data_IF_371578430370
#
_entry.id   IF_371578430370
#
_cell.length_a   1.000
_cell.length_b   1.000
_cell.length_c   1.000
_cell.angle_alpha   90.00
_cell.angle_beta   90.00
_cell.angle_gamma   90.00
#
_symmetry.space_group_name_H-M   'P 1'
#
loop_
_entity.id
_entity.type
_entity.pdbx_description
1 polymer ?
#
# COMPACT_ATOMS: atom_id res chain seq x y z
N UNK A 1 67.89 -4.99 11.79
CA UNK A 1 66.78 -4.68 12.71
C UNK A 1 65.66 -4.49 11.67
N UNK A 2 64.31 -5.22 12.20
CA UNK A 2 63.39 -5.66 11.64
C UNK A 2 62.18 -4.28 11.19
N UNK A 3 61.68 -4.41 10.13
CA UNK A 3 60.40 -3.49 9.98
C UNK A 3 59.27 -4.14 8.81
N UNK A 4 58.19 -4.95 9.42
CA UNK A 4 57.90 -5.53 8.45
C UNK A 4 56.43 -4.38 8.21
N UNK A 5 56.55 -4.42 6.69
CA UNK A 5 55.07 -3.98 5.86
C UNK A 5 53.92 -4.57 6.37
N UNK A 6 53.00 -4.23 7.09
CA UNK A 6 51.88 -4.82 7.34
C UNK A 6 50.64 -4.54 6.76
N UNK A 7 49.72 -6.41 6.26
CA UNK A 7 48.38 -5.86 5.55
C UNK A 7 47.60 -4.58 6.60
N UNK A 8 47.31 -3.94 5.20
CA UNK A 8 45.85 -2.73 5.41
C UNK A 8 45.26 -3.34 5.09
N UNK A 9 44.85 -4.02 3.70
CA UNK A 9 43.59 -4.46 2.78
C UNK A 9 42.24 -4.78 3.03
N UNK A 10 42.55 -5.20 4.25
CA UNK A 10 41.14 -6.37 4.77
C UNK A 10 40.27 -5.67 5.76
N UNK A 11 40.91 -4.56 6.51
CA UNK A 11 39.89 -4.09 7.24
C UNK A 11 38.85 -3.01 6.91
N UNK A 12 38.63 -2.27 5.75
CA UNK A 12 38.20 -1.13 5.25
C UNK A 12 36.42 -2.32 4.28
N UNK A 13 36.79 -3.05 3.72
CA UNK A 13 35.80 -3.97 2.95
C UNK A 13 34.48 -4.52 4.21
N UNK A 14 34.94 -4.86 5.31
CA UNK A 14 33.73 -5.03 6.25
C UNK A 14 32.98 -4.24 7.20
N UNK A 15 33.61 -2.82 7.43
CA UNK A 15 33.41 -1.66 7.73
C UNK A 15 32.30 -1.12 6.77
N UNK A 16 32.24 -1.10 5.68
CA UNK A 16 31.45 -0.60 4.59
C UNK A 16 30.33 -1.20 4.81
N UNK A 17 30.70 -2.85 4.41
CA UNK A 17 29.37 -3.55 4.40
C UNK A 17 28.40 -3.67 6.07
N UNK A 18 28.77 -3.35 6.95
CA UNK A 18 28.23 -3.27 8.07
C UNK A 18 27.42 -1.37 8.17
N UNK A 19 28.10 -0.59 7.63
CA UNK A 19 27.69 0.64 7.97
C UNK A 19 26.61 0.62 6.92
N UNK A 20 26.76 0.37 5.73
CA UNK A 20 25.40 0.28 4.88
C UNK A 20 24.39 -0.45 5.61
N UNK A 21 24.52 -1.66 6.08
CA UNK A 21 23.43 -2.09 6.47
C UNK A 21 22.58 -1.40 7.64
N UNK A 22 23.29 -0.77 8.53
CA UNK A 22 22.68 0.26 9.66
C UNK A 22 22.40 1.05 9.00
N UNK A 23 22.73 2.15 8.02
CA UNK A 23 22.15 2.74 7.35
C UNK A 23 20.64 2.31 6.70
N UNK A 24 20.92 1.02 6.05
CA UNK A 24 19.53 0.37 5.51
C UNK A 24 18.76 -0.30 6.46
N UNK A 25 18.66 -0.43 7.53
CA UNK A 25 18.01 -0.44 8.56
C UNK A 25 17.22 0.52 9.77
N UNK A 26 18.28 1.96 9.32
CA UNK A 26 17.44 3.19 9.76
C UNK A 26 16.79 3.34 8.72
N UNK A 27 16.56 3.49 7.02
CA UNK A 27 15.59 4.00 6.01
C UNK A 27 14.53 2.74 6.41
N UNK A 28 14.02 2.10 7.26
CA UNK A 28 13.19 0.92 7.51
C UNK A 28 12.43 0.88 8.68
N UNK A 29 13.11 1.61 9.83
CA UNK A 29 12.99 1.32 11.29
C UNK A 29 12.01 2.52 11.89
N UNK A 30 11.80 3.78 11.15
CA UNK A 30 10.78 4.67 12.25
C UNK A 30 10.72 5.52 10.93
N UNK A 31 9.26 5.04 9.90
CA UNK A 31 8.45 5.66 9.32
C UNK A 31 7.56 6.89 10.84
N UNK A 32 7.56 7.72 10.69
CA UNK A 32 6.67 7.99 11.76
C UNK A 32 5.44 8.76 10.91
N UNK A 33 4.08 7.70 11.62
CA UNK A 33 3.08 7.37 11.08
C UNK A 33 2.92 8.92 10.54
N UNK A 34 2.40 9.30 9.58
CA UNK A 34 1.85 10.35 8.60
C UNK A 34 0.55 10.56 9.60
N UNK A 35 0.19 12.21 9.89
CA UNK A 35 -0.69 12.36 10.72
C UNK A 35 -2.30 12.14 9.86
N UNK A 36 -3.11 12.16 10.32
CA UNK A 36 -4.53 10.96 9.61
C UNK A 36 -5.05 12.08 8.79
N UNK A 37 -5.06 13.26 9.33
CA UNK A 37 -5.51 14.51 9.01
C UNK A 37 -4.61 15.02 7.10
N UNK A 38 -3.45 14.41 7.60
CA UNK A 38 -2.87 14.68 6.19
C UNK A 38 -2.98 13.97 5.08
N UNK A 39 -2.99 12.58 5.21
CA UNK A 39 -4.02 11.35 4.78
C UNK A 39 -4.92 11.60 4.12
N UNK A 40 -6.12 12.21 5.12
CA UNK A 40 -7.34 12.77 4.38
C UNK A 40 -7.21 14.08 3.15
N UNK A 41 -6.52 14.72 3.72
CA UNK A 41 -6.34 15.87 2.54
C UNK A 41 -5.38 15.54 1.12
N UNK A 42 -4.34 14.57 1.04
CA UNK A 42 -3.80 14.15 -0.21
C UNK A 42 -5.01 13.00 -0.70
N UNK A 43 -5.68 12.17 0.36
CA UNK A 43 -7.05 11.27 -0.71
C UNK A 43 -7.83 12.40 -0.61
N UNK A 44 -8.20 13.40 -0.50
CA UNK A 44 -9.10 14.20 -1.12
C UNK A 44 -8.79 14.82 -2.25
N UNK A 45 -8.01 15.42 -2.24
CA UNK A 45 -6.94 16.28 -2.89
C UNK A 45 -6.44 15.60 -4.08
N UNK A 46 -6.23 14.57 -4.10
CA UNK A 46 -5.14 13.97 -5.12
C UNK A 46 -6.10 12.66 -5.72
N UNK A 47 -6.79 11.82 -4.95
CA UNK A 47 -7.42 11.06 -5.16
C UNK A 47 -9.15 10.93 -5.91
N UNK A 48 -9.57 9.99 -6.30
CA UNK A 48 -11.33 9.58 -6.58
C UNK A 48 -11.39 8.88 -5.88
N UNK A 49 -12.30 9.19 -4.61
CA UNK A 49 -12.90 7.97 -4.00
C UNK A 49 -14.07 8.59 -4.47
N UNK A 50 -14.73 6.78 -4.17
CA UNK A 50 -16.25 6.31 -4.44
C UNK A 50 -16.75 5.25 -3.67
N UNK A 51 -17.79 5.51 -3.00
CA UNK A 51 -18.47 4.53 -2.72
C UNK A 51 -19.01 3.52 -3.41
N UNK A 52 -18.97 2.11 -3.22
CA UNK A 52 -19.15 0.78 -4.75
C UNK A 52 -20.69 1.38 -5.44
N UNK A 53 -21.74 1.03 -3.95
CA UNK A 53 -22.97 1.06 -4.49
C UNK A 53 -23.52 2.03 -3.69
N UNK A 54 -24.46 3.26 -4.00
CA UNK A 54 -25.37 4.67 -3.47
C UNK A 54 -26.21 4.05 -2.51
N UNK A 55 -26.36 5.00 -1.69
CA UNK A 55 -27.19 5.32 -0.60
C UNK A 55 -28.53 4.14 -0.12
N UNK A 56 -28.73 3.24 -1.24
CA UNK A 56 -29.85 2.56 -0.49
C UNK A 56 -29.28 0.93 -0.17
N UNK A 57 -29.39 0.45 1.07
CA UNK A 57 -29.43 -0.58 1.24
C UNK A 57 -28.15 -1.47 1.28
N UNK A 58 -27.20 -1.66 2.84
CA UNK A 58 -26.87 -2.76 3.18
C UNK A 58 -25.74 -3.12 1.95
N UNK A 59 -24.95 -2.64 0.80
CA UNK A 59 -24.18 -3.03 0.45
C UNK A 59 -22.76 -2.71 0.53
N UNK A 60 -22.04 -3.21 1.58
CA UNK A 60 -20.82 -3.22 1.57
C UNK A 60 -19.78 -3.77 1.01
N UNK A 61 -18.67 -2.87 0.00
CA UNK A 61 -17.86 -2.90 -0.35
C UNK A 61 -16.72 -4.23 0.71
N UNK A 62 -16.58 -5.28 0.65
CA UNK A 62 -15.60 -5.99 1.48
C UNK A 62 -14.62 -6.41 0.75
N UNK A 63 -14.08 -6.22 -0.65
CA UNK A 63 -12.84 -6.84 -1.32
C UNK A 63 -11.57 -6.14 -1.09
N UNK A 64 -10.86 -6.81 -0.96
CA UNK A 64 -8.85 -6.35 -0.43
C UNK A 64 -8.66 -6.36 -2.08
N UNK A 65 -9.04 -5.63 -2.62
CA UNK A 65 -7.78 -5.82 -3.76
C UNK A 65 -7.27 -4.30 -4.19
N UNK A 66 -5.99 -4.93 -5.31
CA UNK A 66 -5.06 -3.21 -6.02
C UNK A 66 -4.59 -4.14 -7.13
N UNK A 67 -4.72 -2.83 -7.86
CA UNK A 67 -4.81 -2.80 -9.39
C UNK A 67 -3.28 -2.05 -9.61
N UNK A 68 -2.49 -2.79 -10.00
CA UNK A 68 -1.09 -1.56 -11.07
C UNK A 68 -1.09 -1.69 -12.11
N UNK A 69 -1.25 -0.57 -12.71
CA UNK A 69 -0.97 -0.17 -14.12
C UNK A 69 -1.92 -1.30 -15.25
N UNK A 70 -3.07 -1.96 -14.87
CA UNK A 70 -3.40 -2.86 -15.34
C UNK A 70 -2.76 -4.09 -15.86
N UNK A 71 -1.59 -4.40 -15.08
CA UNK A 71 -0.82 -5.71 -15.15
C UNK A 71 -0.58 -6.45 -14.05
N UNK A 72 -0.91 -6.21 -13.21
CA UNK A 72 -0.54 -6.65 -11.80
C UNK A 72 -2.12 -6.24 -10.67
N UNK A 73 -2.47 -7.32 -10.70
CA UNK A 73 -3.43 -7.53 -9.27
C UNK A 73 -3.37 -8.19 -8.10
N UNK A 74 -3.42 -7.70 -7.29
CA UNK A 74 -3.80 -7.97 -5.55
C UNK A 74 -5.26 -8.84 -5.42
N UNK A 75 -5.41 -9.85 -4.62
CA UNK A 75 -7.00 -9.94 -4.14
C UNK A 75 -6.57 -11.41 -3.37
N UNK A 76 -6.89 -10.70 -2.13
CA UNK A 76 -6.77 -11.61 -0.72
C UNK A 76 -8.02 -11.13 0.08
N UNK A 77 -7.24 -11.41 1.71
CA UNK A 77 -7.78 -11.31 2.68
C UNK A 77 -7.05 -10.29 3.33
N UNK A 78 -5.84 -9.78 3.20
CA UNK A 78 -5.32 -8.59 4.06
C UNK A 78 -5.79 -7.28 3.57
N UNK A 79 -6.47 -6.71 4.51
CA UNK A 79 -6.37 -5.08 4.31
C UNK A 79 -5.77 -3.99 4.41
N UNK A 80 -5.62 -3.07 3.65
CA UNK A 80 -5.27 -2.10 3.51
C UNK A 80 -5.24 -0.89 5.05
N UNK A 81 -5.63 -1.25 5.78
CA UNK A 81 -5.91 -1.16 7.10
C UNK A 81 -5.25 -1.75 8.18
N UNK A 82 -4.50 -1.03 9.13
CA UNK A 82 -3.32 -1.84 10.16
C UNK A 82 -4.59 -3.20 10.67
N UNK A 83 -3.97 -4.13 9.99
CA UNK A 83 -4.72 -5.43 10.99
C UNK A 83 -3.56 -6.31 11.24
N UNK A 84 -3.55 -7.23 12.43
CA UNK A 84 -2.78 -8.68 12.74
C UNK A 84 -2.51 -9.68 12.82
N UNK A 85 -3.97 -10.32 12.04
CA UNK A 85 -4.37 -11.46 11.38
C UNK A 85 -3.53 -12.45 10.80
N UNK A 86 -3.41 -13.42 10.60
CA UNK A 86 -3.23 -14.22 9.21
C UNK A 86 -3.80 -14.00 8.32
N UNK A 87 -2.99 -13.49 7.41
CA UNK A 87 -3.76 -12.91 6.20
C UNK A 87 -3.43 -14.07 4.85
N UNK A 88 -3.97 -13.99 3.94
CA UNK A 88 -3.57 -14.51 2.38
C UNK A 88 -4.08 -14.20 1.13
N UNK A 89 -3.24 -14.13 0.05
CA UNK A 89 -3.66 -13.65 -0.89
C UNK A 89 -2.55 -14.07 -2.21
N UNK A 90 -3.49 -13.85 -3.27
CA UNK A 90 -2.76 -14.21 -4.32
C UNK A 90 -1.81 -12.81 -5.84
N UNK A 91 -0.78 -12.71 -6.05
CA UNK A 91 -0.38 -11.61 -6.40
C UNK A 91 -0.83 -12.48 -8.55
N UNK A 92 -1.08 -12.02 -9.17
CA UNK A 92 -1.64 -12.20 -10.44
C UNK A 92 -0.90 -11.27 -11.62
N UNK A 93 0.04 -11.43 -12.16
CA UNK A 93 0.91 -10.99 -13.40
C UNK A 93 0.25 -11.80 -14.95
N UNK A 94 -0.92 -12.12 -14.80
CA UNK A 94 -1.78 -12.50 -16.12
C UNK A 94 -2.53 -11.66 -16.96
N UNK A 95 -2.34 -10.96 -18.34
CA UNK A 95 -3.03 -9.92 -18.64
C UNK A 95 -4.25 -10.16 -18.66
N UNK A 96 -4.61 -11.12 -19.23
CA UNK A 96 -5.89 -11.57 -19.49
C UNK A 96 -6.81 -11.50 -18.51
N UNK A 97 -6.42 -12.41 -17.02
CA UNK A 97 -6.85 -12.35 -16.11
C UNK A 97 -7.06 -11.21 -15.42
N UNK A 98 -6.32 -9.91 -15.90
CA UNK A 98 -6.22 -8.61 -14.93
C UNK A 98 -7.39 -8.14 -15.63
N UNK A 99 -7.20 -8.00 -17.29
CA UNK A 99 -8.43 -7.71 -18.11
C UNK A 99 -9.61 -8.14 -18.11
N UNK A 100 -9.92 -9.10 -17.44
CA UNK A 100 -11.07 -9.94 -17.49
C UNK A 100 -11.54 -9.33 -16.20
N UNK A 101 -11.15 -9.33 -15.19
CA UNK A 101 -11.51 -8.43 -13.43
C UNK A 101 -11.71 -6.79 -13.53
N UNK A 102 -10.90 -6.73 -14.70
CA UNK A 102 -11.07 -5.25 -14.77
C UNK A 102 -12.51 -4.72 -15.43
N UNK A 103 -12.65 -5.10 -16.30
CA UNK A 103 -13.92 -5.11 -17.44
C UNK A 103 -15.36 -5.76 -16.54
N UNK A 104 -15.32 -6.86 -15.81
CA UNK A 104 -16.00 -7.55 -15.54
C UNK A 104 -16.77 -7.33 -14.62
N UNK A 105 -15.85 -6.50 -13.33
CA UNK A 105 -15.68 -5.99 -12.17
C UNK A 105 -15.43 -4.73 -11.50
N UNK A 106 -14.35 -4.31 -12.00
CA UNK A 106 -13.91 -2.66 -11.91
C UNK A 106 -14.94 -1.64 -12.13
N UNK A 107 -14.72 -2.20 -13.64
CA UNK A 107 -15.44 -0.89 -14.41
C UNK A 107 -16.78 -0.91 -14.40
N UNK A 108 -17.54 -1.70 -14.29
CA UNK A 108 -19.18 -1.73 -13.59
C UNK A 108 -19.50 -1.47 -11.99
N UNK A 109 -18.44 -2.15 -11.41
CA UNK A 109 -18.59 -1.21 -9.96
C UNK A 109 -18.56 0.31 -10.08
N UNK A 110 -17.28 1.26 -10.75
CA UNK A 110 -16.81 2.31 -10.79
C UNK A 110 -18.28 3.04 -11.42
N UNK A 111 -18.63 2.35 -12.01
CA UNK A 111 -19.72 3.48 -13.49
C UNK A 111 -20.88 3.63 -12.32
N UNK A 112 -21.45 2.76 -11.33
CA UNK A 112 -21.90 2.58 -10.22
C UNK A 112 -21.93 3.37 -8.72
N UNK A 113 -20.15 3.41 -8.76
CA UNK A 113 -19.84 4.09 -7.63
C UNK A 113 -20.34 5.57 -7.87
N UNK A 114 -20.63 5.97 -6.54
CA UNK A 114 -21.06 7.77 -5.84
C UNK A 114 -19.88 7.85 -5.40
N UNK A 115 -19.62 9.31 -5.29
CA UNK A 115 -18.95 10.06 -4.41
C UNK A 115 -19.43 10.20 -2.88
N UNK A 116 -18.32 10.62 -2.40
CA UNK A 116 -18.21 10.19 -1.43
C UNK A 116 -19.00 11.63 -0.05
N UNK A 117 -20.12 12.45 -0.93
CA UNK A 117 -20.45 13.56 -0.42
C UNK A 117 -21.67 13.07 0.90
N UNK A 118 -21.79 11.97 1.48
CA UNK A 118 -22.82 11.64 2.37
C UNK A 118 -21.95 10.67 3.08
N UNK A 119 -21.16 10.96 4.30
CA UNK A 119 -20.33 10.53 5.07
C UNK A 119 -20.96 10.78 6.32
N UNK A 120 -22.30 9.77 7.14
CA UNK A 120 -22.71 10.10 8.33
C UNK A 120 -21.67 10.46 8.99
N UNK A 121 -20.67 10.10 9.05
CA UNK A 121 -19.74 10.66 10.02
C UNK A 121 -19.07 12.00 10.53
N UNK A 122 -19.28 12.59 8.87
CA UNK A 122 -18.37 13.76 8.98
C UNK A 122 -19.86 14.98 9.36
N UNK A 123 -21.18 14.58 9.21
CA UNK A 123 -22.19 15.21 10.00
C UNK A 123 -21.85 15.85 11.20
N UNK A 124 -22.01 16.87 12.14
CA UNK A 124 -21.26 17.29 13.30
C UNK A 124 -22.67 16.62 13.73
N UNK A 125 -22.55 16.17 15.14
CA UNK A 125 -23.28 15.75 16.09
C UNK A 125 -24.48 16.90 16.05
N UNK A 126 -25.40 16.99 15.95
CA UNK A 126 -26.53 17.86 16.32
C UNK A 126 -26.62 17.80 17.56
#
# INVERSE_FOLDING_TARGET
>A
MRGMAGLSGVTGLFSDLFTNLAAAADVFTHVDPVPLHLIDKVVDEKFQVRRALGDTTYYYNHSKIVCVDDKMLYVGSDNAYPSYNEEHGAWIEDAAEVSSWKTKFWDQMWDRAVPTNDEPEKKSKA
#
